data_IF_845941331120
#
_entry.id   IF_845941331120
#
_cell.length_a   1.000
_cell.length_b   1.000
_cell.length_c   1.000
_cell.angle_alpha   90.00
_cell.angle_beta   90.00
_cell.angle_gamma   90.00
#
_symmetry.space_group_name_H-M   'P 1'
#
loop_
_entity.id
_entity.type
_entity.pdbx_description
1 polymer ?
#
# COMPACT_ATOMS: atom_id res chain seq x y z
N UNK A 1 -19.95 2.14 19.86
CA UNK A 1 -19.91 0.51 19.88
C UNK A 1 -18.36 0.12 19.92
N UNK A 2 -17.33 -0.37 20.53
CA UNK A 2 -16.16 -0.97 20.73
C UNK A 2 -15.90 -2.14 19.95
N UNK A 3 -15.38 -1.81 18.32
CA UNK A 3 -15.18 -2.87 18.01
C UNK A 3 -13.71 -3.53 18.40
N UNK A 4 -14.08 -4.75 18.51
CA UNK A 4 -13.49 -5.83 18.94
C UNK A 4 -12.15 -6.34 18.12
N UNK A 5 -10.71 -5.41 18.61
CA UNK A 5 -9.57 -6.20 17.97
C UNK A 5 -9.75 -7.60 17.72
N UNK A 6 -9.52 -7.92 16.65
CA UNK A 6 -9.02 -8.81 16.42
C UNK A 6 -7.79 -9.63 16.94
N UNK A 7 -7.52 -10.56 17.58
CA UNK A 7 -6.13 -11.00 18.31
C UNK A 7 -5.38 -11.93 16.71
N UNK A 8 -4.41 -11.61 16.17
CA UNK A 8 -3.86 -12.49 15.48
C UNK A 8 -3.06 -13.43 16.09
N UNK A 9 -3.45 -14.76 16.41
CA UNK A 9 -2.49 -15.87 16.70
C UNK A 9 -1.37 -16.42 16.24
N UNK A 10 -0.32 -16.62 16.88
CA UNK A 10 0.87 -17.36 16.09
C UNK A 10 1.99 -16.88 15.42
N UNK A 11 2.29 -15.20 15.91
CA UNK A 11 3.44 -14.64 14.74
C UNK A 11 3.55 -14.00 16.33
N UNK A 12 4.59 -13.70 16.31
CA UNK A 12 5.63 -12.97 17.36
C UNK A 12 5.02 -11.07 17.01
N UNK A 13 4.18 -10.86 16.66
CA UNK A 13 3.89 -9.63 16.51
C UNK A 13 3.74 -8.85 17.82
N UNK A 14 4.46 -7.77 17.57
CA UNK A 14 4.97 -7.00 18.92
C UNK A 14 4.41 -5.30 18.77
N UNK A 15 4.23 -5.25 17.44
CA UNK A 15 3.32 -4.24 17.05
C UNK A 15 2.41 -4.05 16.34
N UNK A 16 1.02 -3.65 15.79
CA UNK A 16 0.78 -3.17 14.77
C UNK A 16 -0.21 -2.25 14.41
N UNK A 17 0.25 -1.20 13.99
CA UNK A 17 0.74 0.13 13.41
C UNK A 17 -0.62 -0.14 12.10
N UNK A 18 -2.02 0.74 12.41
CA UNK A 18 -3.03 1.21 11.57
C UNK A 18 -3.15 2.35 11.23
N UNK A 19 -2.62 2.41 9.93
CA UNK A 19 -3.06 3.32 9.03
C UNK A 19 -4.78 3.50 8.49
N UNK A 20 -5.40 4.68 9.12
CA UNK A 20 -6.80 4.82 8.63
C UNK A 20 -6.26 6.11 8.23
N UNK A 21 -6.66 6.68 6.36
CA UNK A 21 -5.42 7.88 6.50
C UNK A 21 -7.07 8.44 5.81
N UNK A 22 -6.43 10.57 6.40
CA UNK A 22 -7.20 11.11 5.13
C UNK A 22 -5.65 12.06 5.15
N UNK A 23 -4.65 11.61 5.40
CA UNK A 23 -3.49 12.07 5.19
C UNK A 23 -2.40 12.43 3.76
N UNK A 24 -2.94 11.69 2.83
CA UNK A 24 -2.54 10.60 1.27
C UNK A 24 -1.14 10.71 1.38
N UNK A 25 -0.38 11.53 2.01
CA UNK A 25 1.45 11.57 2.14
C UNK A 25 2.03 11.41 3.19
N UNK A 26 1.57 10.48 4.63
CA UNK A 26 2.00 10.90 6.10
C UNK A 26 3.23 9.56 5.50
N UNK A 27 4.40 9.22 6.17
CA UNK A 27 4.87 8.36 6.43
C UNK A 27 5.15 8.14 7.81
N UNK A 28 4.99 7.55 8.28
CA UNK A 28 5.50 7.63 9.66
C UNK A 28 6.32 6.16 10.55
N UNK A 29 7.27 6.42 11.19
CA UNK A 29 7.92 5.39 11.66
C UNK A 29 7.89 4.56 12.98
N UNK A 30 7.76 3.18 12.84
CA UNK A 30 7.48 2.50 14.05
C UNK A 30 8.82 1.99 14.61
N UNK A 31 9.34 2.11 15.49
CA UNK A 31 10.78 1.26 15.99
C UNK A 31 10.17 0.49 17.14
N UNK A 32 9.26 0.52 17.61
CA UNK A 32 9.24 -0.57 18.94
C UNK A 32 7.58 -0.86 19.81
N UNK A 33 7.41 -1.65 19.80
CA UNK A 33 6.12 -1.75 20.78
C UNK A 33 5.48 -1.15 21.70
N UNK A 34 6.44 -0.63 22.12
CA UNK A 34 5.99 0.47 23.24
C UNK A 34 4.85 1.62 22.62
N UNK A 35 5.49 1.96 20.86
CA UNK A 35 4.76 2.81 19.89
C UNK A 35 3.77 2.24 19.51
N UNK A 36 3.10 1.55 19.51
CA UNK A 36 2.21 0.97 19.23
C UNK A 36 0.78 1.40 19.89
N UNK A 37 0.78 2.00 21.40
CA UNK A 37 -0.58 3.26 22.00
C UNK A 37 -0.06 4.70 21.73
N UNK A 38 0.81 4.77 21.11
CA UNK A 38 1.13 5.86 20.47
C UNK A 38 0.42 6.20 18.69
N UNK A 39 0.54 5.11 18.20
CA UNK A 39 0.06 4.62 16.52
C UNK A 39 -1.46 4.42 16.60
N UNK A 40 -2.33 4.16 17.98
CA UNK A 40 -3.40 4.53 17.74
C UNK A 40 -4.43 5.86 17.15
N UNK A 41 -3.06 6.92 17.57
CA UNK A 41 -4.19 8.38 17.19
C UNK A 41 -3.41 8.88 15.83
N UNK A 42 -2.09 8.03 15.59
CA UNK A 42 -1.51 8.80 14.56
C UNK A 42 -2.09 8.24 13.20
N UNK A 43 -2.67 9.31 12.50
CA UNK A 43 -3.50 9.23 10.70
C UNK A 43 -2.19 9.55 9.73
N UNK A 44 -2.13 8.14 9.01
CA UNK A 44 -1.19 7.98 7.94
C UNK A 44 -1.55 6.85 7.18
N UNK A 45 -0.64 7.68 5.94
CA UNK A 45 -1.08 6.43 4.69
C UNK A 45 0.07 5.34 4.30
N UNK A 46 1.08 5.61 4.99
CA UNK A 46 2.72 4.98 5.37
C UNK A 46 3.01 4.64 6.49
N UNK A 47 3.59 3.71 6.02
CA UNK A 47 4.56 2.99 7.70
C UNK A 47 5.61 2.18 7.84
N UNK A 48 6.91 2.72 8.33
CA UNK A 48 7.74 2.15 7.91
C UNK A 48 9.03 1.66 9.11
N UNK A 49 9.70 0.61 9.36
CA UNK A 49 9.92 0.33 10.23
C UNK A 49 11.34 -0.10 10.17
N UNK A 50 12.61 -0.26 10.91
CA UNK A 50 13.81 -1.15 11.23
C UNK A 50 14.16 -2.12 12.16
N UNK A 51 12.57 -2.23 12.65
CA UNK A 51 12.69 -3.05 14.07
C UNK A 51 11.91 -4.73 13.55
N UNK A 52 13.23 -5.54 13.60
CA UNK A 52 12.28 -7.09 13.57
C UNK A 52 11.35 -7.25 14.48
N UNK A 53 10.66 -8.03 14.45
CA UNK A 53 9.75 -8.32 15.08
C UNK A 53 8.08 -7.16 15.32
N UNK A 54 8.45 -6.02 14.53
CA UNK A 54 6.84 -5.07 14.36
C UNK A 54 6.78 -5.84 13.11
N UNK A 55 4.94 -5.34 13.83
CA UNK A 55 4.37 -5.63 12.27
C UNK A 55 3.85 -4.55 12.17
N UNK A 56 3.74 -4.76 10.69
CA UNK A 56 2.92 -3.22 10.13
C UNK A 56 1.67 -3.53 9.31
N UNK A 57 0.51 -3.38 9.75
CA UNK A 57 -0.92 -4.30 9.26
C UNK A 57 -1.38 -2.65 8.62
N UNK A 58 -2.36 -3.16 7.57
CA UNK A 58 -3.15 -1.99 6.70
C UNK A 58 -4.37 -3.21 6.05
N UNK A 59 -5.38 -2.30 7.00
CA UNK A 59 -6.64 -3.00 6.19
C UNK A 59 -6.95 -2.59 4.92
N UNK A 60 -7.52 -2.86 3.98
CA UNK A 60 -7.84 -2.21 2.94
C UNK A 60 -8.90 -3.13 2.18
N UNK A 61 -9.51 -2.27 1.06
CA UNK A 61 -10.85 -2.64 -0.07
C UNK A 61 -10.39 -2.08 -0.72
N UNK A 62 -10.01 -2.57 -2.49
CA UNK A 62 -9.78 -1.99 -3.28
C UNK A 62 -8.31 -0.83 -3.81
N UNK A 63 -7.92 -0.58 -2.43
CA UNK A 63 -6.64 0.35 -2.88
C UNK A 63 -5.64 -0.82 -2.70
N UNK A 64 -4.45 -0.18 -3.43
CA UNK A 64 -3.02 -1.21 -2.97
C UNK A 64 -2.60 -0.80 -1.94
N UNK A 65 -2.85 -2.05 -1.19
CA UNK A 65 -1.34 -2.10 -0.13
C UNK A 65 -0.38 -3.05 -0.79
N UNK A 66 0.68 -1.71 -0.68
CA UNK A 66 2.07 -2.16 -0.82
C UNK A 66 2.86 -2.25 0.06
N UNK A 67 3.68 -3.05 0.14
CA UNK A 67 4.95 -3.32 0.80
C UNK A 67 6.17 -3.21 -0.22
N UNK A 68 7.40 -2.14 1.04
CA UNK A 68 8.42 -2.07 -0.21
C UNK A 68 9.74 -3.08 0.99
N UNK A 69 10.76 -3.68 0.58
CA UNK A 69 11.94 -4.10 1.68
C UNK A 69 12.70 -4.04 1.46
N UNK A 70 13.70 -3.45 1.88
CA UNK A 70 15.33 -4.05 1.38
C UNK A 70 15.77 -4.62 2.64
N UNK A 71 16.16 -5.63 1.75
CA UNK A 71 16.73 -7.18 3.01
C UNK A 71 18.63 -6.46 3.09
N UNK A 72 19.02 -5.78 2.62
CA UNK A 72 20.50 -5.03 2.85
C UNK A 72 20.58 -3.99 4.00
N UNK A 73 19.39 -3.08 3.73
CA UNK A 73 19.41 -1.78 5.33
C UNK A 73 18.18 -2.65 5.99
N UNK A 74 18.04 -3.47 5.92
CA UNK A 74 16.67 -4.48 6.65
C UNK A 74 15.70 -3.42 7.15
N UNK A 75 14.90 -2.69 6.60
CA UNK A 75 13.61 -2.03 5.94
C UNK A 75 12.63 -2.04 5.59
N UNK A 76 12.11 -2.30 6.07
CA UNK A 76 10.20 -2.33 5.96
C UNK A 76 9.33 -1.58 6.03
N UNK A 77 8.61 -1.03 4.58
CA UNK A 77 7.46 0.07 4.54
C UNK A 77 6.18 -0.81 3.86
N UNK A 78 4.85 -0.27 4.57
CA UNK A 78 3.62 -0.71 3.93
C UNK A 78 3.12 0.52 4.17
N UNK A 79 2.30 0.82 2.46
CA UNK A 79 1.97 1.96 1.83
C UNK A 79 0.43 1.40 1.62
N UNK A 80 -0.62 2.18 2.15
CA UNK A 80 -1.89 2.69 1.39
C UNK A 80 -1.64 3.57 0.17
N UNK A 81 -1.94 2.87 -0.97
CA UNK A 81 -1.80 3.16 -2.14
C UNK A 81 -3.63 3.34 -3.16
N UNK A 82 -4.40 4.42 -2.45
CA UNK A 82 -5.27 4.51 -3.20
C UNK A 82 -4.94 5.87 -4.13
N UNK A 83 -6.59 6.37 -4.34
CA UNK A 83 -5.92 7.29 -5.66
C UNK A 83 -5.60 8.96 -5.15
N UNK A 84 -5.66 8.74 -3.70
CA UNK A 84 -5.08 10.17 -2.95
C UNK A 84 -3.79 10.19 -3.03
N UNK A 85 -3.36 9.05 -2.05
CA UNK A 85 -2.09 8.94 -1.81
C UNK A 85 -0.94 8.53 -2.97
N UNK A 86 -1.40 8.08 -4.19
CA UNK A 86 -1.31 7.87 -5.73
C UNK A 86 -0.81 8.97 -6.38
N UNK A 87 -1.60 10.33 -6.14
CA UNK A 87 -1.49 11.32 -6.53
C UNK A 87 -0.32 12.33 -6.01
N UNK A 88 -0.98 11.74 -4.85
CA UNK A 88 0.07 12.99 -3.45
C UNK A 88 1.99 12.22 -3.08
N UNK A 89 2.14 11.63 -4.56
CA UNK A 89 3.11 10.57 -4.89
C UNK A 89 3.54 9.90 -3.73
N UNK A 90 3.03 9.27 -2.81
CA UNK A 90 3.09 8.76 -1.58
C UNK A 90 4.47 7.61 -1.76
N UNK A 91 4.35 6.73 -2.55
CA UNK A 91 5.53 5.91 -2.95
C UNK A 91 6.44 6.39 -3.32
N UNK A 92 6.74 7.29 -4.28
CA UNK A 92 7.77 7.97 -5.11
C UNK A 92 8.66 8.79 -3.47
N UNK A 93 8.28 9.31 -3.37
CA UNK A 93 8.81 10.22 -1.38
C UNK A 93 9.31 9.24 -0.74
N UNK A 94 8.55 7.84 -0.78
CA UNK A 94 8.82 6.93 0.13
C UNK A 94 10.58 6.10 -0.78
N UNK A 95 10.20 5.57 -1.49
CA UNK A 95 11.24 5.37 -2.08
C UNK A 95 12.89 6.04 -2.21
N UNK A 96 12.29 7.43 -2.26
CA UNK A 96 13.68 8.61 -2.38
C UNK A 96 14.03 8.67 -0.65
N UNK A 97 13.01 8.23 0.09
CA UNK A 97 13.83 8.45 1.42
C UNK A 97 14.44 7.28 1.82
N UNK A 98 14.26 6.14 1.72
CA UNK A 98 14.88 5.04 1.77
C UNK A 98 16.17 5.15 0.94
N UNK A 99 16.35 4.98 -0.56
CA UNK A 99 17.52 5.36 -0.70
C UNK A 99 18.46 6.78 0.05
N UNK A 100 17.82 8.20 0.30
CA UNK A 100 18.87 9.36 0.62
C UNK A 100 19.36 8.49 2.48
N UNK A 101 18.18 7.07 2.95
CA UNK A 101 19.06 6.24 4.21
C UNK A 101 19.88 5.53 3.77
N UNK A 102 20.13 5.49 2.81
CA UNK A 102 21.14 4.25 2.29
C UNK A 102 20.95 3.27 1.44
N UNK A 103 19.37 3.16 1.27
CA UNK A 103 19.51 1.78 0.50
C UNK A 103 19.63 1.62 -0.81
N UNK A 104 19.45 0.74 -1.77
CA UNK A 104 20.07 0.93 -3.33
C UNK A 104 18.78 0.48 -3.72
N UNK A 105 18.28 1.39 -5.00
CA UNK A 105 16.61 1.11 -5.62
C UNK A 105 16.65 -0.55 -5.95
N UNK A 106 17.79 -1.19 -6.59
CA UNK A 106 17.79 -2.82 -7.16
C UNK A 106 17.72 -3.25 -5.68
N UNK A 107 18.17 -3.09 -4.58
CA UNK A 107 18.14 -4.26 -3.95
C UNK A 107 16.95 -3.93 -3.03
N UNK A 108 15.70 -2.94 -3.51
CA UNK A 108 14.07 -2.83 -2.71
C UNK A 108 13.36 -3.68 -3.81
N UNK A 109 12.61 -4.56 -2.84
CA UNK A 109 11.57 -5.74 -3.46
C UNK A 109 10.36 -4.87 -3.10
N UNK A 110 9.49 -5.10 -4.33
CA UNK A 110 8.08 -4.63 -3.85
C UNK A 110 7.12 -5.74 -3.85
N UNK A 111 6.23 -5.34 -3.14
CA UNK A 111 5.09 -6.90 -3.83
C UNK A 111 3.73 -5.32 -3.38
N UNK A 112 2.99 -5.99 -4.66
CA UNK A 112 1.68 -4.95 -3.89
C UNK A 112 0.40 -6.04 -4.43
N UNK A 113 -0.44 -5.95 -3.39
CA UNK A 113 -1.42 -6.78 -2.97
C UNK A 113 -2.55 -7.26 -4.07
N UNK A 114 -3.73 -7.57 -3.58
CA UNK A 114 -4.59 -7.81 -4.23
C UNK A 114 -5.64 -6.52 -4.26
N UNK A 115 -6.30 -5.69 -5.45
CA UNK A 115 -6.58 -4.29 -5.30
C UNK A 115 -7.76 -4.69 -6.22
N UNK A 116 -8.38 -3.82 -6.68
CA UNK A 116 -9.41 -2.97 -7.68
C UNK A 116 -8.53 -3.01 -9.22
N UNK A 117 -8.67 -4.00 -9.76
CA UNK A 117 -7.89 -4.56 -11.54
C UNK A 117 -8.69 -2.97 -12.04
N UNK A 118 -7.77 -2.36 -13.53
CA UNK A 118 -8.31 -1.40 -14.71
C UNK A 118 -9.62 -1.92 -14.58
N UNK A 119 -10.12 -3.11 -15.01
CA UNK A 119 -11.41 -3.94 -15.62
C UNK A 119 -12.51 -3.30 -14.83
N UNK A 120 -12.30 -3.28 -13.63
CA UNK A 120 -13.64 -3.11 -12.32
C UNK A 120 -13.21 -1.93 -11.71
N UNK A 121 -12.28 -1.22 -11.42
CA UNK A 121 -11.94 0.24 -11.10
C UNK A 121 -12.71 1.57 -11.77
N UNK A 122 -13.81 1.51 -12.02
CA UNK A 122 -14.65 2.56 -12.70
C UNK A 122 -14.78 3.83 -12.07
N UNK A 123 -14.78 4.80 -12.60
CA UNK A 123 -15.29 6.28 -11.93
C UNK A 123 -15.47 7.00 -13.17
N UNK A 124 -16.53 8.36 -13.08
CA UNK A 124 -17.60 8.93 -13.86
C UNK A 124 -16.31 10.30 -14.31
N UNK A 125 -15.57 10.34 -13.12
CA UNK A 125 -14.82 11.77 -13.12
C UNK A 125 -12.57 11.29 -12.70
N UNK A 126 -12.30 11.82 -13.51
CA UNK A 126 -10.90 11.15 -13.28
C UNK A 126 -10.25 12.83 -13.76
N UNK A 127 -9.97 13.82 -12.68
CA UNK A 127 -9.16 14.95 -13.35
C UNK A 127 -7.65 15.06 -13.58
N UNK A 128 -7.13 13.95 -13.77
CA UNK A 128 -5.82 14.10 -14.01
C UNK A 128 -5.96 12.92 -15.33
N UNK A 129 -7.55 12.28 -16.36
CA UNK A 129 -7.02 11.44 -17.23
C UNK A 129 -6.48 12.17 -18.44
N UNK A 130 -6.51 13.12 -18.17
CA UNK A 130 -5.68 13.84 -19.97
C UNK A 130 -3.99 14.13 -19.61
N UNK A 131 -3.61 14.16 -18.31
CA UNK A 131 -2.44 13.94 -18.08
C UNK A 131 -1.44 12.77 -18.94
N UNK A 132 -0.28 13.35 -19.49
CA UNK A 132 0.36 12.33 -20.15
C UNK A 132 1.47 11.21 -19.55
N UNK A 133 1.52 11.37 -17.83
CA UNK A 133 1.80 10.11 -16.86
C UNK A 133 0.80 9.56 -16.76
N UNK A 134 -0.81 9.96 -16.42
CA UNK A 134 -1.63 8.68 -16.23
C UNK A 134 -2.38 7.90 -17.98
N UNK A 135 -2.02 8.44 -18.75
CA UNK A 135 -2.75 7.97 -20.26
C UNK A 135 -2.70 6.83 -20.11
N UNK A 136 -1.21 5.95 -19.81
CA UNK A 136 -1.19 4.25 -20.40
C UNK A 136 -2.24 4.03 -19.59
N UNK A 137 -2.62 4.59 -17.96
CA UNK A 137 -3.23 3.62 -17.07
C UNK A 137 -4.53 3.94 -16.83
N UNK A 138 -4.84 4.86 -17.84
CA UNK A 138 -6.51 5.00 -18.09
C UNK A 138 -6.92 4.69 -19.43
N UNK A 139 -8.29 4.31 -19.14
CA UNK A 139 -9.13 3.98 -20.79
C UNK A 139 -10.39 4.42 -20.29
N UNK A 140 -11.01 4.64 -21.63
CA UNK A 140 -12.66 5.16 -21.29
C UNK A 140 -13.55 4.16 -22.32
N UNK A 141 -14.37 3.78 -21.75
CA UNK A 141 -15.79 3.50 -22.42
C UNK A 141 -17.31 3.87 -22.17
N UNK A 142 -18.35 2.86 -22.40
CA UNK A 142 -19.73 3.50 -21.97
C UNK A 142 -19.68 3.73 -20.46
N UNK A 143 -18.85 2.78 -19.34
CA UNK A 143 -19.19 2.81 -18.48
C UNK A 143 -18.62 3.94 -17.33
N UNK A 144 -17.06 5.07 -18.06
CA UNK A 144 -16.39 5.35 -17.27
C UNK A 144 -14.86 5.73 -17.92
N UNK A 145 -14.37 6.12 -16.70
CA UNK A 145 -12.98 5.53 -17.04
C UNK A 145 -12.27 4.75 -15.82
N UNK A 146 -11.93 4.29 -16.43
CA UNK A 146 -11.01 2.61 -15.60
C UNK A 146 -9.52 3.05 -15.44
N UNK A 147 -9.31 3.07 -13.89
CA UNK A 147 -7.81 3.44 -13.62
C UNK A 147 -7.11 1.91 -13.15
N UNK A 148 -5.89 2.07 -13.71
CA UNK A 148 -4.80 1.48 -13.68
C UNK A 148 -4.10 1.66 -12.14
N UNK A 149 -4.28 1.36 -11.27
CA UNK A 149 -3.49 2.02 -9.75
C UNK A 149 -1.81 0.79 -9.67
N UNK A 150 -2.48 -0.58 -9.77
CA UNK A 150 -1.34 -1.27 -9.93
C UNK A 150 -0.30 -0.99 -10.84
N UNK A 151 -0.15 -0.29 -12.13
CA UNK A 151 0.68 -0.56 -13.37
C UNK A 151 0.73 0.73 -13.06
N UNK A 152 0.18 1.80 -12.52
CA UNK A 152 1.13 3.28 -12.53
C UNK A 152 1.90 3.19 -11.28
N UNK A 153 1.50 2.70 -10.15
CA UNK A 153 2.46 2.94 -9.24
C UNK A 153 3.67 1.78 -9.31
N UNK A 154 3.86 0.47 -10.22
CA UNK A 154 4.78 -0.25 -10.87
C UNK A 154 5.44 0.78 -11.45
N UNK A 155 5.13 1.39 -12.69
CA UNK A 155 5.69 2.65 -13.34
C UNK A 155 6.35 3.10 -13.00
N UNK A 156 6.00 3.81 -11.60
CA UNK A 156 6.60 4.44 -10.45
C UNK A 156 7.45 3.73 -9.90
N UNK A 157 7.32 2.91 -9.76
CA UNK A 157 8.64 1.73 -9.12
C UNK A 157 10.03 1.88 -9.94
N UNK A 158 9.34 1.52 -11.42
CA UNK A 158 10.52 1.36 -12.59
C UNK A 158 11.27 2.69 -13.00
N UNK A 159 10.96 3.81 -12.74
CA UNK A 159 11.30 5.11 -12.79
C UNK A 159 12.02 5.43 -11.72
N UNK A 160 12.11 5.41 -10.80
CA UNK A 160 12.90 5.13 -9.46
C UNK A 160 14.13 4.23 -9.32
N UNK A 161 14.03 3.45 -10.69
CA UNK A 161 15.27 2.06 -10.43
C UNK A 161 15.09 1.05 -9.58
N UNK A 162 13.87 0.71 -9.49
CA UNK A 162 13.40 -0.76 -8.92
C UNK A 162 13.49 -1.59 -9.94
N UNK A 163 14.14 -2.72 -9.84
CA UNK A 163 14.55 -3.77 -11.14
C UNK A 163 12.81 -4.19 -11.29
N UNK A 164 12.61 -4.77 -12.83
CA UNK A 164 11.41 -5.14 -13.03
C UNK A 164 10.79 -6.31 -12.43
N UNK A 165 12.24 -7.49 -12.08
CA UNK A 165 11.90 -8.62 -10.96
C UNK A 165 11.55 -8.43 -9.66
N UNK A 166 12.35 -7.63 -9.54
CA UNK A 166 11.70 -7.36 -7.87
C UNK A 166 10.39 -6.66 -7.55
N UNK A 167 9.58 -6.64 -8.40
CA UNK A 167 8.20 -5.67 -8.36
C UNK A 167 7.46 -7.24 -8.56
N UNK A 168 6.62 -6.88 -7.36
CA UNK A 168 5.65 -8.80 -7.57
C UNK A 168 4.47 -8.22 -7.33
N UNK A 169 3.30 -8.09 -8.41
CA UNK A 169 1.81 -7.65 -8.20
C UNK A 169 1.22 -8.80 -8.50
N UNK A 170 0.02 -9.00 -7.30
CA UNK A 170 -1.17 -9.54 -6.99
C UNK A 170 -2.22 -9.57 -8.64
N UNK A 171 -2.39 -10.52 -9.49
CA UNK A 171 -3.23 -10.37 -10.47
C UNK A 171 -5.06 -10.61 -9.74
N UNK A 172 -4.92 -10.41 -8.55
CA UNK A 172 -6.17 -10.62 -7.96
C UNK A 172 -6.62 -8.97 -8.41
N UNK A 173 -8.53 -9.42 -8.61
CA UNK A 173 -9.01 -8.05 -8.64
C UNK A 173 -9.83 -8.73 -7.86
N UNK A 174 -10.19 -7.76 -6.45
CA UNK A 174 -11.00 -7.56 -5.36
C UNK A 174 -12.39 -7.25 -5.57
N UNK A 175 -12.63 -6.86 -7.03
CA UNK A 175 -13.97 -6.32 -6.97
C UNK A 175 -14.81 -7.51 -7.41
N UNK A 176 -14.18 -8.49 -8.13
CA UNK A 176 -15.21 -9.41 -8.89
C UNK A 176 -14.68 -10.93 -8.12
N UNK A 177 -13.65 -10.68 -6.70
CA UNK A 177 -13.29 -11.69 -6.18
C UNK A 177 -14.27 -12.42 -4.43
N UNK A 178 -14.68 -13.08 -4.82
CA UNK A 178 -15.45 -13.94 -3.63
C UNK A 178 -15.08 -13.30 -2.32
N UNK A 179 -13.39 -13.86 -2.58
CA UNK A 179 -12.69 -13.94 -1.10
C UNK A 179 -12.05 -12.46 -0.71
N UNK A 180 -12.23 -11.49 -1.12
CA UNK A 180 -11.66 -9.94 -0.86
C UNK A 180 -13.08 -9.06 -0.49
N UNK A 181 -13.38 -8.73 0.43
CA UNK A 181 -13.77 -7.21 0.67
C UNK A 181 -13.94 -5.86 -0.10
N UNK A 182 -14.63 -5.72 -1.16
CA UNK A 182 -14.77 -4.79 -2.29
C UNK A 182 -15.63 -3.27 -1.84
N UNK A 183 -14.98 -2.27 -1.81
CA UNK A 183 -16.01 -1.29 -1.73
C UNK A 183 -16.40 -1.06 -3.04
N UNK A 184 -15.62 -0.84 -3.86
CA UNK A 184 -16.65 -0.93 -5.30
C UNK A 184 -17.63 -1.97 -5.92
N UNK A 185 -17.89 -3.18 -4.92
CA UNK A 185 -18.67 -3.73 -5.18
C UNK A 185 -19.83 -3.94 -4.26
N UNK A 186 -19.78 -2.83 -3.22
CA UNK A 186 -20.74 -2.54 -2.34
C UNK A 186 -20.60 -2.80 -1.08
N UNK A 187 -19.45 -3.11 -1.03
CA UNK A 187 -19.00 -3.15 1.13
C UNK A 187 -18.49 -2.21 1.22
N UNK A 188 -19.62 -1.67 2.08
CA UNK A 188 -19.10 -0.45 2.85
C UNK A 188 -18.39 -0.50 4.34
N UNK A 189 -18.54 -1.39 4.74
CA UNK A 189 -17.83 -1.60 6.04
C UNK A 189 -16.60 -3.07 6.12
N UNK A 190 -16.65 -3.86 5.30
CA UNK A 190 -15.78 -4.79 4.94
C UNK A 190 -14.48 -4.36 4.69
N UNK A 191 -13.59 -5.24 5.37
CA UNK A 191 -11.94 -4.66 5.08
C UNK A 191 -11.40 -5.98 5.30
N UNK A 192 -10.29 -6.43 4.21
CA UNK A 192 -9.25 -7.33 4.55
C UNK A 192 -7.87 -6.32 4.46
N UNK A 193 -6.60 -7.28 5.50
CA UNK A 193 -5.77 -6.98 6.01
C UNK A 193 -4.39 -7.40 5.74
N UNK A 194 -3.50 -6.37 5.41
CA UNK A 194 -2.08 -6.83 4.35
C UNK A 194 -1.12 -6.69 5.76
N UNK A 195 -0.71 -7.83 6.54
CA UNK A 195 0.39 -7.29 7.86
C UNK A 195 2.11 -7.64 7.04
N UNK A 196 2.89 -7.27 7.01
CA UNK A 196 3.99 -7.64 6.55
C UNK A 196 5.12 -7.03 8.29
N UNK A 197 6.15 -8.01 8.19
CA UNK A 197 6.68 -8.31 9.37
C UNK A 197 8.11 -8.84 8.89
N UNK A 198 9.10 -8.06 9.33
CA UNK A 198 10.70 -8.65 9.30
C UNK A 198 10.62 -9.78 10.30
N UNK A 199 11.18 -11.02 10.07
CA UNK A 199 11.44 -11.93 11.34
C UNK A 199 12.59 -11.68 12.20
N UNK A 200 12.49 -11.88 13.36
CA UNK A 200 13.96 -12.03 14.28
C UNK A 200 14.43 -13.16 13.75
N UNK A 201 16.37 -12.79 13.56
CA UNK A 201 16.76 -13.81 13.18
C UNK A 201 17.06 -14.92 14.22
#
# INVERSE_FOLDING_TARGET
>A
MSGERGRIYGCGVSAVVYGAGRSYDQLCEVDSAATTRHTAEMVADGLVTRSPGVGLLLPVADCVATVLYDPVQRVLALLHLGRHSTLSPLLVRTIDRLIHEGSRAEDIIVWMSPSAQRQSYVMQYFDQATDPAWQPFCSHDADGIHLDLQGFNAAACQRAGIAPHNIHISPVDTVTSPDYFSHAAGDTGGRFAVLAMMRED
#
